data_IF_828509927838
#
_entry.id   IF_828509927838
#
_cell.length_a   1.000
_cell.length_b   1.000
_cell.length_c   1.000
_cell.angle_alpha   90.00
_cell.angle_beta   90.00
_cell.angle_gamma   90.00
#
_symmetry.space_group_name_H-M   'P 1'
#
loop_
_entity.id
_entity.type
_entity.pdbx_description
1 polymer ?
#
# COMPACT_ATOMS: atom_id res chain seq x y z
N UNK A 1 -41.88 -17.29 45.56
CA UNK A 1 -41.45 -16.94 44.20
C UNK A 1 -42.60 -16.58 43.46
N UNK A 2 -43.09 -15.43 43.14
CA UNK A 2 -44.73 -15.37 41.66
C UNK A 2 -44.28 -16.50 40.46
N UNK A 3 -45.57 -16.91 40.57
CA UNK A 3 -45.72 -17.92 39.05
C UNK A 3 -45.63 -16.95 37.93
N UNK A 4 -45.24 -15.21 37.85
CA UNK A 4 -44.80 -14.97 37.10
C UNK A 4 -43.86 -14.69 36.27
N UNK A 5 -43.04 -14.98 37.51
CA UNK A 5 -41.65 -15.20 37.24
C UNK A 5 -40.83 -16.39 37.01
N UNK A 6 -41.97 -17.32 36.98
CA UNK A 6 -41.15 -18.65 36.71
C UNK A 6 -41.83 -18.87 35.22
N UNK A 7 -42.81 -18.55 34.54
CA UNK A 7 -43.31 -17.91 33.55
C UNK A 7 -42.41 -17.45 32.57
N UNK A 8 -41.89 -16.03 33.39
CA UNK A 8 -40.94 -15.73 32.50
C UNK A 8 -39.38 -16.47 32.50
N UNK A 9 -38.73 -17.36 33.54
CA UNK A 9 -37.62 -18.02 33.50
C UNK A 9 -37.77 -18.85 32.48
N UNK A 10 -38.84 -19.94 32.15
CA UNK A 10 -39.04 -20.70 31.29
C UNK A 10 -39.24 -20.17 30.04
N UNK A 11 -39.69 -19.26 29.77
CA UNK A 11 -39.75 -18.19 28.40
C UNK A 11 -38.54 -18.41 27.74
N UNK A 12 -37.55 -17.82 29.02
CA UNK A 12 -36.27 -17.69 28.65
C UNK A 12 -35.07 -18.45 27.98
N UNK A 13 -35.71 -19.54 29.06
CA UNK A 13 -34.59 -20.47 28.45
C UNK A 13 -35.18 -21.57 27.08
N UNK A 14 -36.17 -21.25 26.47
CA UNK A 14 -36.40 -21.38 24.93
C UNK A 14 -35.74 -21.20 23.89
N UNK A 15 -35.18 -19.44 24.35
CA UNK A 15 -34.82 -18.64 23.15
C UNK A 15 -33.31 -18.86 22.66
N UNK A 16 -32.79 -19.81 23.76
CA UNK A 16 -30.69 -19.80 23.31
C UNK A 16 -31.33 -21.77 22.89
N UNK A 17 -31.24 -22.23 22.39
CA UNK A 17 -31.70 -23.35 21.55
C UNK A 17 -31.75 -23.97 20.24
N UNK A 18 -32.03 -22.53 19.25
CA UNK A 18 -32.02 -22.32 17.91
C UNK A 18 -30.84 -22.09 17.05
N UNK A 19 -29.77 -22.69 17.26
CA UNK A 19 -28.73 -22.36 16.18
C UNK A 19 -27.86 -23.60 15.93
N UNK A 20 -28.88 -24.57 15.47
CA UNK A 20 -28.41 -25.45 14.69
C UNK A 20 -28.69 -25.40 12.97
N UNK A 21 -27.04 -25.51 12.68
CA UNK A 21 -27.80 -25.31 10.95
C UNK A 21 -28.37 -26.12 10.29
N UNK A 22 -29.71 -26.86 10.76
CA UNK A 22 -30.28 -27.89 9.99
C UNK A 22 -31.38 -27.76 9.24
N UNK A 23 -31.25 -26.62 8.82
CA UNK A 23 -32.73 -25.60 7.85
C UNK A 23 -32.27 -26.03 6.76
N UNK A 24 -31.01 -27.23 6.19
CA UNK A 24 -31.12 -27.86 4.69
C UNK A 24 -32.04 -28.57 4.36
N UNK A 25 -32.93 -29.16 5.73
CA UNK A 25 -33.41 -30.12 5.61
C UNK A 25 -35.13 -30.17 5.41
N UNK A 26 -35.70 -28.87 5.70
CA UNK A 26 -36.95 -28.61 5.74
C UNK A 26 -37.15 -28.23 4.04
N UNK A 27 -37.86 -29.40 3.53
CA UNK A 27 -38.59 -29.45 2.81
C UNK A 27 -37.92 -30.41 1.46
N UNK A 28 -36.93 -31.33 1.83
CA UNK A 28 -36.94 -32.50 1.49
C UNK A 28 -37.79 -33.99 1.04
N UNK A 29 -38.61 -33.99 2.00
CA UNK A 29 -39.73 -34.95 1.61
C UNK A 29 -40.93 -34.50 0.92
N UNK A 30 -41.04 -33.19 0.05
CA UNK A 30 -41.62 -32.57 -0.72
C UNK A 30 -41.19 -32.61 -2.45
N UNK A 31 -40.27 -33.10 -2.18
CA UNK A 31 -39.17 -33.53 -3.81
C UNK A 31 -39.70 -34.41 -4.11
N UNK A 32 -39.79 -34.67 -5.70
CA UNK A 32 -40.12 -35.79 -6.29
C UNK A 32 -38.97 -36.89 -6.33
N UNK A 33 -39.25 -37.94 -5.88
CA UNK A 33 -37.92 -39.33 -6.04
C UNK A 33 -36.71 -39.05 -7.62
N UNK A 34 -36.19 -38.52 -7.26
CA UNK A 34 -34.68 -38.26 -8.36
C UNK A 34 -34.28 -37.44 -8.33
N UNK A 35 -34.81 -36.07 -7.98
CA UNK A 35 -33.98 -34.32 -7.51
C UNK A 35 -33.64 -34.21 -5.99
N UNK A 36 -33.13 -35.31 -5.42
CA UNK A 36 -32.79 -35.26 -4.11
C UNK A 36 -31.37 -34.53 -4.55
N UNK A 37 -30.84 -33.22 -3.81
CA UNK A 37 -29.28 -33.00 -4.17
C UNK A 37 -28.93 -33.25 -2.36
N UNK A 38 -27.66 -33.50 -2.15
CA UNK A 38 -27.39 -34.50 -1.22
C UNK A 38 -26.24 -33.24 -1.13
N UNK A 39 -25.96 -32.54 -0.09
CA UNK A 39 -24.77 -31.62 0.52
C UNK A 39 -23.99 -31.71 1.25
N UNK A 40 -22.47 -31.84 1.66
CA UNK A 40 -21.67 -32.56 2.67
C UNK A 40 -20.93 -31.19 3.01
N UNK A 41 -20.58 -31.46 4.05
CA UNK A 41 -19.31 -30.24 4.63
C UNK A 41 -18.34 -30.80 4.98
N UNK A 42 -17.30 -30.71 5.07
CA UNK A 42 -16.01 -30.99 5.32
C UNK A 42 -15.02 -29.64 5.32
N UNK A 43 -14.33 -29.82 6.85
CA UNK A 43 -13.49 -28.67 7.13
C UNK A 43 -12.04 -29.25 6.77
N UNK A 44 -11.31 -28.60 6.23
CA UNK A 44 -9.63 -28.79 6.05
C UNK A 44 -8.47 -28.03 6.56
N UNK A 45 -7.85 -28.32 6.39
CA UNK A 45 -6.21 -27.58 7.58
C UNK A 45 -5.90 -26.90 6.28
N UNK A 46 -5.54 -25.29 5.99
CA UNK A 46 -4.72 -24.94 5.43
C UNK A 46 -3.14 -24.96 5.32
N UNK A 47 -2.47 -25.04 4.50
CA UNK A 47 -0.90 -25.86 5.17
C UNK A 47 -0.87 -23.52 4.38
N UNK A 48 0.06 -22.77 5.67
CA UNK A 48 0.85 -21.84 5.25
C UNK A 48 2.51 -21.65 5.44
N UNK A 49 3.03 -20.98 4.85
CA UNK A 49 4.34 -20.29 4.89
C UNK A 49 4.80 -18.86 4.56
N UNK A 50 5.57 -18.68 5.50
CA UNK A 50 6.27 -16.92 5.78
C UNK A 50 7.05 -17.03 4.38
N UNK A 51 6.50 -16.51 3.83
CA UNK A 51 7.69 -16.10 2.53
C UNK A 51 7.90 -14.64 2.56
N UNK A 52 9.37 -14.44 2.19
CA UNK A 52 9.78 -13.08 2.18
C UNK A 52 9.62 -12.15 0.83
N UNK A 53 9.08 -11.58 1.04
CA UNK A 53 9.04 -10.77 -0.16
C UNK A 53 10.51 -9.45 0.01
N UNK A 54 11.34 -9.33 -1.54
CA UNK A 54 12.72 -8.59 -1.47
C UNK A 54 12.59 -6.96 -1.91
N UNK A 55 11.02 -7.17 -2.72
CA UNK A 55 10.48 -5.87 -3.03
C UNK A 55 9.16 -5.93 -3.88
N UNK A 56 8.51 -4.55 -3.04
CA UNK A 56 7.06 -4.88 -4.13
C UNK A 56 6.95 -3.52 -4.98
N UNK A 57 5.88 -3.28 -5.63
CA UNK A 57 5.98 -2.30 -6.45
C UNK A 57 5.93 -1.28 -6.04
N UNK A 58 6.64 -0.13 -6.29
CA UNK A 58 7.20 0.92 -5.48
C UNK A 58 6.25 2.42 -5.97
N UNK A 59 6.06 2.57 -7.55
CA UNK A 59 4.92 3.69 -7.99
C UNK A 59 3.53 3.84 -7.33
N UNK A 60 3.53 5.00 -6.58
CA UNK A 60 2.76 5.49 -5.33
C UNK A 60 2.50 6.77 -5.18
N UNK A 61 1.19 7.40 -5.00
CA UNK A 61 1.00 8.90 -4.79
C UNK A 61 1.40 9.34 -3.04
N UNK A 62 1.41 8.19 -2.42
CA UNK A 62 1.57 8.58 -0.66
C UNK A 62 3.67 7.95 -0.65
N UNK A 63 4.19 8.74 -0.24
CA UNK A 63 5.12 8.93 -0.08
C UNK A 63 5.93 8.67 1.68
N UNK A 64 6.76 7.83 1.85
CA UNK A 64 6.89 7.32 3.07
C UNK A 64 8.48 8.00 3.51
N UNK A 65 8.82 8.05 5.17
CA UNK A 65 10.14 8.90 5.21
C UNK A 65 10.18 8.66 6.87
N UNK A 66 11.60 7.73 6.90
CA UNK A 66 11.80 7.78 8.26
C UNK A 66 12.36 6.23 8.51
N UNK A 67 12.24 5.87 9.66
CA UNK A 67 12.94 4.80 10.39
C UNK A 67 11.85 4.40 11.53
N UNK A 68 11.57 3.32 11.73
CA UNK A 68 10.96 2.80 12.93
C UNK A 68 11.76 1.28 13.37
N UNK A 69 11.29 0.76 14.38
CA UNK A 69 11.67 -0.45 15.30
C UNK A 69 10.65 -1.14 15.16
N UNK A 70 9.95 -2.08 14.90
CA UNK A 70 8.99 -2.82 15.22
C UNK A 70 9.01 -3.62 16.55
N UNK A 71 8.24 -3.15 17.31
CA UNK A 71 8.29 -3.78 18.98
C UNK A 71 8.45 -5.45 18.97
N UNK A 72 7.94 -6.28 17.70
CA UNK A 72 7.56 -7.25 18.07
C UNK A 72 9.21 -8.72 17.50
N UNK A 73 8.93 -8.12 16.38
CA UNK A 73 10.22 -8.83 15.74
C UNK A 73 11.31 -8.26 15.91
N UNK A 74 11.49 -6.69 16.18
CA UNK A 74 12.71 -5.64 16.49
C UNK A 74 13.35 -5.55 15.22
N UNK A 75 12.09 -5.90 13.89
CA UNK A 75 12.98 -5.13 12.62
C UNK A 75 12.91 -3.93 12.71
N UNK A 76 14.19 -3.55 12.43
CA UNK A 76 14.16 -1.70 11.62
C UNK A 76 13.63 -1.68 10.38
N UNK A 77 12.86 -0.88 10.32
CA UNK A 77 12.88 -0.76 8.67
C UNK A 77 12.61 0.36 8.59
N UNK A 78 13.35 0.95 7.55
CA UNK A 78 13.44 2.26 6.96
C UNK A 78 12.91 2.74 5.51
N UNK A 79 12.31 3.78 5.93
CA UNK A 79 11.58 3.93 4.07
C UNK A 79 12.38 5.25 3.98
N UNK A 80 12.40 5.74 2.37
CA UNK A 80 12.73 6.93 2.17
C UNK A 80 12.03 6.96 0.48
N UNK A 81 12.39 8.14 -0.18
CA UNK A 81 11.82 8.35 -1.68
C UNK A 81 12.21 8.85 -2.71
N UNK A 82 11.86 8.78 -3.91
CA UNK A 82 12.62 9.95 -5.30
C UNK A 82 10.79 10.28 -5.74
N UNK A 83 10.95 11.40 -5.98
CA UNK A 83 9.68 11.99 -6.20
C UNK A 83 10.61 12.94 -7.70
N UNK A 84 9.31 13.17 -8.33
CA UNK A 84 9.23 14.26 -9.45
C UNK A 84 8.44 15.47 -9.10
N UNK A 85 8.53 16.56 -10.04
CA UNK A 85 7.38 17.82 -9.77
C UNK A 85 6.67 17.88 -11.13
N UNK A 86 5.55 17.88 -10.75
CA UNK A 86 4.73 18.34 -12.13
C UNK A 86 4.44 19.91 -12.03
N UNK A 87 4.80 20.42 -13.56
CA UNK A 87 4.80 21.95 -13.83
C UNK A 87 3.02 22.28 -13.47
N UNK A 88 2.52 22.75 -13.19
CA UNK A 88 1.22 23.52 -12.85
C UNK A 88 0.19 23.65 -14.56
N UNK A 89 -0.87 23.33 -14.01
CA UNK A 89 -2.03 23.71 -15.44
C UNK A 89 -1.49 25.34 -15.78
N UNK A 90 -1.72 25.59 -17.01
CA UNK A 90 -2.00 27.33 -17.69
C UNK A 90 -0.13 27.85 -16.60
N UNK A 91 1.00 27.30 -16.26
CA UNK A 91 2.28 27.91 -15.55
C UNK A 91 2.05 28.99 -16.59
N UNK A 92 2.42 30.08 -15.69
CA UNK A 92 2.99 31.31 -16.18
C UNK A 92 3.91 32.09 -14.91
N UNK A 93 4.74 32.89 -15.28
CA UNK A 93 5.24 33.05 -14.35
C UNK A 93 4.90 35.01 -14.87
N UNK A 94 5.19 36.18 -14.25
CA UNK A 94 4.84 37.86 -14.83
C UNK A 94 5.91 37.72 -16.17
N UNK A 95 5.94 38.86 -16.52
CA UNK A 95 6.34 39.17 -17.78
C UNK A 95 7.73 39.89 -17.10
N UNK A 96 9.54 39.67 -17.81
CA UNK A 96 10.61 39.25 -17.58
C UNK A 96 10.53 40.81 -16.90
N UNK A 97 9.86 42.18 -17.21
CA UNK A 97 10.43 43.29 -17.28
C UNK A 97 9.27 43.43 -16.41
N UNK A 98 8.52 42.99 -15.72
CA UNK A 98 8.18 43.76 -14.20
C UNK A 98 8.29 42.67 -13.63
N UNK A 99 9.81 41.61 -13.37
CA UNK A 99 10.51 40.89 -12.46
C UNK A 99 11.04 41.91 -11.86
N UNK A 100 11.16 42.40 -10.18
CA UNK A 100 12.28 42.73 -9.70
C UNK A 100 13.22 42.06 -9.55
N UNK A 101 14.63 42.52 -9.98
CA UNK A 101 16.03 42.48 -10.19
C UNK A 101 16.48 42.65 -9.40
N UNK A 102 17.78 41.78 -8.96
CA UNK A 102 18.98 42.13 -7.78
C UNK A 102 19.94 43.36 -8.46
N UNK A 103 20.69 43.74 -7.26
CA UNK A 103 21.68 44.76 -7.85
C UNK A 103 22.26 44.74 -9.06
N UNK A 104 22.51 43.61 -9.43
CA UNK A 104 23.55 43.29 -10.63
C UNK A 104 22.28 43.55 -11.80
N UNK A 105 21.21 43.88 -11.78
CA UNK A 105 20.06 43.97 -12.99
C UNK A 105 19.36 42.87 -13.21
N UNK A 106 20.04 41.31 -12.45
CA UNK A 106 19.29 40.04 -13.12
C UNK A 106 17.77 39.82 -12.25
N UNK A 107 17.28 38.59 -12.78
CA UNK A 107 16.41 38.37 -12.43
C UNK A 107 16.58 37.07 -11.36
N UNK A 108 16.03 37.27 -10.19
CA UNK A 108 16.31 36.25 -9.28
C UNK A 108 15.07 36.05 -8.59
N UNK A 109 15.35 34.47 -7.48
CA UNK A 109 14.27 34.36 -6.63
C UNK A 109 14.85 35.01 -5.29
N UNK A 110 14.01 35.10 -4.51
CA UNK A 110 14.23 35.86 -3.40
C UNK A 110 14.09 34.48 -2.11
N UNK A 111 13.80 33.44 -2.57
CA UNK A 111 14.02 31.98 -1.91
C UNK A 111 13.70 30.90 -2.24
N UNK A 112 13.77 29.80 -2.13
CA UNK A 112 13.18 28.25 -2.18
C UNK A 112 13.20 27.77 -1.50
N UNK A 113 11.98 26.69 -1.31
CA UNK A 113 11.93 26.06 -0.04
C UNK A 113 11.31 24.79 -0.86
N UNK A 114 11.75 23.32 -0.34
CA UNK A 114 10.72 22.32 -0.30
C UNK A 114 9.70 21.46 0.71
N UNK A 115 8.80 21.57 0.44
CA UNK A 115 7.57 21.40 1.99
C UNK A 115 6.93 19.65 1.91
N UNK A 116 7.57 18.86 2.66
CA UNK A 116 6.87 17.64 2.94
C UNK A 116 5.65 18.35 3.73
N UNK A 117 4.47 17.97 3.18
CA UNK A 117 3.31 17.77 4.39
C UNK A 117 2.97 16.86 4.09
N UNK A 118 2.83 16.21 5.80
CA UNK A 118 1.88 14.67 6.27
C UNK A 118 1.05 15.16 6.77
N UNK A 119 -0.78 14.15 7.11
CA UNK A 119 -1.23 14.09 7.86
C UNK A 119 -1.00 13.02 8.80
N UNK A 120 -0.50 12.03 8.51
CA UNK A 120 -0.26 10.65 9.29
C UNK A 120 1.28 10.65 9.41
N UNK A 121 1.35 9.72 10.39
CA UNK A 121 2.46 9.60 11.22
C UNK A 121 2.63 8.10 11.98
N UNK A 122 3.47 7.26 11.95
CA UNK A 122 3.79 6.16 12.99
C UNK A 122 5.19 6.41 13.91
N UNK A 123 4.75 6.06 15.28
CA UNK A 123 6.16 5.94 16.14
C UNK A 123 6.20 7.61 16.84
N UNK A 124 7.34 7.44 17.40
CA UNK A 124 7.53 8.74 18.80
C UNK A 124 7.43 10.14 17.67
N UNK A 125 6.40 10.75 18.21
CA UNK A 125 6.04 12.52 17.17
C UNK A 125 7.79 13.71 18.01
N UNK A 126 8.18 13.02 18.85
CA UNK A 126 9.61 13.51 19.61
C UNK A 126 10.65 13.39 18.99
N UNK A 127 11.22 12.06 18.35
CA UNK A 127 11.76 11.57 17.87
C UNK A 127 12.78 12.24 16.68
N UNK A 128 14.22 12.57 16.67
CA UNK A 128 14.72 13.14 15.93
C UNK A 128 15.28 13.17 15.05
N UNK A 129 15.05 13.14 13.63
CA UNK A 129 14.94 12.31 12.56
C UNK A 129 15.58 12.90 11.72
N UNK A 130 16.69 12.38 10.75
CA UNK A 130 16.93 13.83 9.85
C UNK A 130 17.17 13.26 8.51
N UNK A 131 16.37 14.46 7.41
CA UNK A 131 16.46 13.89 6.26
C UNK A 131 17.27 14.72 5.11
N UNK A 132 17.78 13.83 4.04
CA UNK A 132 18.89 14.43 3.10
C UNK A 132 18.25 13.99 1.91
N UNK A 133 17.95 15.67 1.18
CA UNK A 133 17.58 15.89 0.14
C UNK A 133 18.96 16.19 -0.70
N UNK A 134 18.71 14.98 -2.18
CA UNK A 134 19.54 15.47 -3.15
C UNK A 134 19.38 14.97 -4.89
N UNK A 135 19.29 16.61 -5.17
CA UNK A 135 18.86 16.20 -6.38
C UNK A 135 18.64 15.52 -7.19
N UNK A 136 17.91 15.08 -8.40
CA UNK A 136 18.58 13.96 -9.70
C UNK A 136 19.19 14.36 -10.63
N UNK A 137 19.61 13.34 -11.25
CA UNK A 137 20.75 13.61 -12.31
C UNK A 137 19.75 13.46 -13.29
N UNK A 138 20.43 14.79 -14.41
CA UNK A 138 19.67 15.09 -16.00
C UNK A 138 20.09 14.18 -16.65
N UNK A 139 21.55 13.53 -16.48
CA UNK A 139 21.64 12.33 -17.34
C UNK A 139 21.18 10.96 -17.35
N UNK A 140 20.66 11.08 -16.35
CA UNK A 140 19.62 9.20 -16.02
C UNK A 140 18.80 9.92 -14.62
N UNK A 141 17.55 10.49 -15.58
CA UNK A 141 16.41 10.67 -15.05
C UNK A 141 15.25 8.94 -15.04
N UNK A 142 14.98 9.36 -13.85
CA UNK A 142 13.43 8.08 -13.83
C UNK A 142 12.97 8.77 -14.95
N UNK A 143 12.47 7.41 -15.80
CA UNK A 143 11.55 7.56 -16.52
C UNK A 143 9.84 6.73 -15.84
N UNK A 144 9.06 7.60 -16.43
CA UNK A 144 7.56 7.75 -15.78
C UNK A 144 7.06 6.50 -16.59
N UNK A 145 7.77 5.54 -17.61
CA UNK A 145 7.32 4.62 -18.26
C UNK A 145 7.57 3.29 -18.14
N UNK A 146 8.60 3.57 -16.89
CA UNK A 146 9.34 2.09 -16.38
C UNK A 146 8.38 1.96 -14.71
N UNK A 147 8.41 0.66 -14.37
CA UNK A 147 8.15 0.40 -13.33
C UNK A 147 8.98 0.17 -12.57
N UNK A 148 9.24 0.71 -10.84
CA UNK A 148 10.04 0.52 -9.73
C UNK A 148 9.83 0.04 -8.78
N UNK A 149 10.23 -0.46 -8.05
CA UNK A 149 10.17 -1.57 -6.71
C UNK A 149 10.49 -1.12 -5.70
N UNK A 150 10.10 -1.51 -4.46
CA UNK A 150 10.73 -1.10 -3.03
C UNK A 150 12.48 -1.13 -2.97
N UNK A 151 13.42 -2.54 -3.44
CA UNK A 151 14.29 -1.95 -3.46
C UNK A 151 15.68 -1.41 -4.83
N UNK A 152 14.80 -0.32 -5.01
CA UNK A 152 15.06 0.32 -6.68
C UNK A 152 16.56 1.23 -5.38
N UNK A 153 17.26 1.76 -6.13
CA UNK A 153 18.68 2.05 -5.69
C UNK A 153 19.19 4.02 -6.22
N UNK A 154 18.67 4.67 -5.10
CA UNK A 154 18.43 5.91 -5.66
C UNK A 154 19.72 6.87 -5.79
N UNK A 155 21.01 5.86 -5.01
CA UNK A 155 22.56 6.49 -5.84
C UNK A 155 22.62 6.67 -7.02
N UNK A 156 21.71 5.75 -8.49
CA UNK A 156 21.99 5.76 -9.39
C UNK A 156 21.12 6.38 -9.81
N UNK A 157 20.12 7.52 -9.76
CA UNK A 157 19.87 8.30 -10.10
C UNK A 157 20.17 9.51 -9.34
N UNK A 158 21.04 10.16 -8.50
CA UNK A 158 21.16 11.42 -7.71
C UNK A 158 22.54 11.74 -8.35
N UNK A 159 22.15 13.26 -8.54
CA UNK A 159 23.63 13.95 -8.64
C UNK A 159 24.48 14.41 -7.60
N UNK A 160 25.05 13.73 -7.12
CA UNK A 160 26.03 13.60 -6.08
C UNK A 160 26.72 15.47 -5.47
N UNK A 161 27.31 15.55 -6.42
CA UNK A 161 28.10 17.02 -6.90
C UNK A 161 27.00 18.03 -7.14
N UNK A 162 25.63 17.86 -7.04
CA UNK A 162 24.37 19.22 -7.39
C UNK A 162 24.69 19.87 -5.40
N UNK A 163 24.91 21.22 -5.86
CA UNK A 163 24.93 22.31 -4.53
C UNK A 163 24.10 22.45 -3.96
N UNK A 164 22.71 21.81 -4.72
CA UNK A 164 21.41 22.06 -4.15
C UNK A 164 21.39 21.06 -3.23
N UNK A 165 21.95 19.66 -3.07
CA UNK A 165 21.82 18.74 -2.13
C UNK A 165 21.84 19.28 -0.57
N UNK A 166 20.99 18.92 0.58
CA UNK A 166 20.42 19.43 1.39
C UNK A 166 20.26 18.55 2.49
N UNK A 167 20.52 18.85 4.26
CA UNK A 167 19.82 18.09 5.41
C UNK A 167 19.17 18.83 6.01
N UNK A 168 18.20 18.74 6.79
CA UNK A 168 17.27 19.34 7.57
C UNK A 168 17.58 18.40 8.66
N UNK A 169 17.43 18.42 10.45
CA UNK A 169 16.85 17.66 11.28
C UNK A 169 15.21 17.89 11.38
N UNK A 170 14.75 17.25 11.82
CA UNK A 170 13.47 17.43 11.68
C UNK A 170 12.61 16.70 13.20
N UNK A 171 11.75 16.87 13.57
CA UNK A 171 10.56 16.12 14.42
C UNK A 171 9.20 15.60 13.66
N UNK A 172 8.47 14.95 14.35
CA UNK A 172 6.67 15.24 13.97
C UNK A 172 5.96 16.28 14.28
N UNK A 173 6.59 16.51 15.79
CA UNK A 173 6.12 17.72 16.68
C UNK A 173 6.92 18.67 15.96
N UNK A 174 6.36 19.78 15.40
CA UNK A 174 7.02 21.25 15.64
C UNK A 174 7.30 22.18 16.78
N UNK A 175 8.76 21.74 17.44
CA UNK A 175 9.01 22.07 18.87
C UNK A 175 9.36 23.60 18.24
N UNK A 176 9.40 24.34 17.35
CA UNK A 176 9.01 25.84 17.09
C UNK A 176 8.38 26.51 17.30
N UNK A 177 6.96 25.37 17.03
CA UNK A 177 6.15 26.98 17.52
C UNK A 177 5.21 26.24 18.78
N UNK A 178 4.47 27.19 19.54
CA UNK A 178 3.27 26.63 20.52
C UNK A 178 2.91 25.95 20.12
N UNK A 179 1.91 24.94 21.28
CA UNK A 179 0.90 23.79 20.52
C UNK A 179 -0.35 24.79 20.22
N UNK A 180 -0.62 25.61 20.56
CA UNK A 180 -1.89 26.59 20.56
C UNK A 180 -2.27 26.59 18.93
N UNK A 181 -0.87 26.78 18.37
CA UNK A 181 -0.44 27.47 16.99
C UNK A 181 -0.61 26.12 16.04
N UNK A 182 -0.24 25.00 16.23
CA UNK A 182 0.05 23.83 15.93
C UNK A 182 -1.12 22.77 15.93
N UNK A 183 -2.04 22.68 16.76
CA UNK A 183 -3.50 21.74 16.97
C UNK A 183 -4.53 23.22 16.35
N UNK A 184 -4.47 23.96 15.83
CA UNK A 184 -5.59 24.48 14.52
C UNK A 184 -5.86 23.73 13.50
N UNK A 185 -7.17 23.64 12.97
CA UNK A 185 -7.76 23.18 12.00
C UNK A 185 -6.95 23.71 10.17
N UNK A 186 -6.48 24.97 10.64
CA UNK A 186 -5.68 25.71 9.71
C UNK A 186 -3.81 25.41 9.33
N UNK A 187 -3.34 24.55 10.06
CA UNK A 187 -2.27 24.27 10.70
C UNK A 187 -2.07 23.00 10.03
N UNK A 188 -1.08 22.73 9.05
CA UNK A 188 -0.26 21.73 8.03
C UNK A 188 0.77 21.00 8.43
N UNK A 189 0.90 20.20 9.34
CA UNK A 189 2.23 19.24 9.62
C UNK A 189 3.13 19.17 8.44
N UNK A 190 4.62 19.95 8.32
CA UNK A 190 5.01 19.95 7.50
C UNK A 190 6.77 20.13 7.89
N UNK A 191 7.62 19.02 6.88
CA UNK A 191 9.04 19.37 7.26
C UNK A 191 9.24 20.14 5.76
N UNK A 192 10.06 21.44 6.30
CA UNK A 192 10.59 22.71 5.57
C UNK A 192 11.90 22.33 5.31
N UNK A 193 12.51 22.07 4.09
CA UNK A 193 14.15 22.14 3.32
C UNK A 193 14.00 23.17 2.47
N UNK A 194 15.04 24.06 3.33
CA UNK A 194 15.26 25.45 2.47
C UNK A 194 16.50 25.43 1.38
N UNK A 195 16.35 25.00 0.55
CA UNK A 195 17.23 25.32 -1.02
C UNK A 195 17.40 26.23 -1.59
N UNK A 196 19.10 26.60 -1.66
CA UNK A 196 19.55 27.91 -2.20
C UNK A 196 18.98 29.02 -3.33
N UNK A 197 18.94 29.75 -2.92
CA UNK A 197 18.05 30.84 -3.87
C UNK A 197 18.00 30.79 -5.15
N UNK A 198 19.31 30.55 -5.45
CA UNK A 198 20.24 29.97 -6.90
C UNK A 198 19.35 29.06 -7.30
N UNK A 199 19.11 28.15 -6.73
CA UNK A 199 18.26 26.92 -7.69
C UNK A 199 16.49 27.55 -8.00
N UNK A 200 15.64 28.58 -7.37
CA UNK A 200 15.08 28.92 -8.03
C UNK A 200 14.88 29.86 -9.08
N UNK A 201 16.14 31.07 -8.89
CA UNK A 201 16.65 31.58 -9.75
C UNK A 201 17.26 30.70 -11.22
N UNK A 202 17.68 29.92 -11.36
CA UNK A 202 18.31 29.46 -12.53
C UNK A 202 16.90 28.69 -12.84
N UNK A 203 15.96 28.24 -12.41
CA UNK A 203 14.71 27.68 -12.73
C UNK A 203 13.83 28.58 -13.44
N UNK A 204 13.49 30.24 -12.54
CA UNK A 204 13.09 31.56 -13.31
C UNK A 204 13.90 32.15 -14.62
N UNK A 205 15.34 31.79 -14.64
CA UNK A 205 16.05 31.85 -15.75
C UNK A 205 15.73 30.93 -17.10
N UNK A 206 15.56 29.52 -16.87
CA UNK A 206 15.09 28.45 -17.83
C UNK A 206 13.64 29.09 -18.24
N UNK A 207 12.96 29.55 -17.54
CA UNK A 207 11.52 29.59 -17.86
C UNK A 207 11.80 30.74 -19.27
N UNK A 208 12.26 32.10 -18.87
CA UNK A 208 12.83 33.21 -19.82
C UNK A 208 13.36 33.13 -21.20
N UNK A 209 14.37 31.70 -20.84
CA UNK A 209 15.27 31.45 -21.77
C UNK A 209 14.72 30.47 -23.01
N UNK A 210 14.17 29.51 -22.14
CA UNK A 210 13.77 28.39 -22.80
C UNK A 210 11.96 28.01 -22.53
N UNK A 211 11.42 29.01 -22.88
CA UNK A 211 9.91 28.52 -22.65
C UNK A 211 9.34 27.16 -23.23
N UNK A 212 9.77 26.36 -24.19
CA UNK A 212 9.23 25.35 -24.57
C UNK A 212 9.62 23.89 -23.61
N UNK A 213 10.33 24.76 -22.17
CA UNK A 213 10.50 23.20 -21.29
C UNK A 213 9.66 23.69 -20.30
N UNK A 214 8.59 24.58 -20.41
CA UNK A 214 7.41 25.09 -19.30
C UNK A 214 5.62 24.33 -20.10
N UNK A 215 6.03 23.26 -21.12
CA UNK A 215 5.09 23.56 -22.48
C UNK A 215 4.26 22.13 -21.54
N UNK A 216 4.83 21.40 -20.48
CA UNK A 216 4.03 20.36 -19.89
C UNK A 216 4.83 19.31 -19.34
N UNK A 217 4.45 19.03 -18.42
CA UNK A 217 5.33 18.33 -16.58
C UNK A 217 6.70 17.24 -17.45
N UNK A 218 6.76 16.80 -18.47
CA UNK A 218 7.62 15.67 -18.97
C UNK A 218 9.00 16.89 -19.63
N UNK A 219 8.43 17.74 -20.53
CA UNK A 219 9.81 18.67 -20.78
C UNK A 219 10.27 19.19 -19.50
N UNK A 220 9.25 19.61 -18.41
CA UNK A 220 9.83 20.67 -17.00
C UNK A 220 10.99 19.28 -16.29
N UNK A 221 10.62 18.04 -16.38
CA UNK A 221 11.38 17.57 -15.56
C UNK A 221 12.69 17.12 -16.01
N UNK A 222 12.59 17.02 -17.54
CA UNK A 222 13.69 16.46 -18.53
C UNK A 222 14.73 17.52 -18.48
N UNK A 223 14.57 18.81 -18.67
CA UNK A 223 15.67 19.85 -19.41
C UNK A 223 15.60 20.47 -17.60
N UNK A 224 14.51 20.59 -16.79
CA UNK A 224 14.81 21.67 -15.80
C UNK A 224 14.92 21.25 -14.47
N UNK A 225 13.89 20.38 -13.88
CA UNK A 225 14.20 19.63 -12.62
C UNK A 225 13.62 18.32 -12.71
N UNK A 226 14.75 17.15 -12.77
CA UNK A 226 14.25 15.80 -12.34
C UNK A 226 13.68 15.09 -11.61
N UNK A 227 14.04 15.81 -10.71
CA UNK A 227 13.27 15.78 -9.10
C UNK A 227 14.10 15.88 -8.13
N UNK A 228 14.03 14.96 -6.86
CA UNK A 228 14.88 14.79 -5.90
C UNK A 228 14.24 13.35 -5.38
N UNK A 229 16.02 13.03 -4.48
CA UNK A 229 15.50 11.98 -3.45
C UNK A 229 15.77 12.44 -2.35
N UNK A 230 14.67 11.93 -1.26
CA UNK A 230 14.62 12.11 0.05
C UNK A 230 14.93 11.40 0.87
N UNK A 231 16.50 11.18 1.26
CA UNK A 231 16.61 9.90 2.23
C UNK A 231 16.43 10.00 3.71
N UNK A 232 15.64 9.30 4.12
CA UNK A 232 16.09 9.20 5.99
C UNK A 232 17.23 8.92 6.16
N UNK A 233 18.78 10.03 6.39
CA UNK A 233 19.98 9.71 6.60
C UNK A 233 20.24 9.76 8.16
N UNK A 234 19.71 9.57 9.09
CA UNK A 234 19.46 8.82 10.38
C UNK A 234 18.10 9.28 11.40
N UNK A 235 18.46 8.87 12.40
CA UNK A 235 17.57 9.16 13.04
C UNK A 235 16.56 7.69 13.28
N UNK A 236 15.40 7.34 14.21
CA UNK A 236 15.26 6.20 14.28
C UNK A 236 13.79 6.38 15.47
N UNK A 237 12.35 5.83 15.31
CA UNK A 237 11.36 6.59 15.92
C UNK A 237 10.25 6.79 15.27
N UNK A 238 10.33 7.40 13.98
CA UNK A 238 9.20 8.13 13.52
C UNK A 238 9.27 7.59 12.30
N UNK A 239 7.66 7.54 11.39
CA UNK A 239 7.66 7.18 10.32
C UNK A 239 6.48 8.37 9.65
N UNK A 240 6.46 9.27 8.60
CA UNK A 240 5.91 10.37 7.97
C UNK A 240 4.92 9.16 6.86
N UNK A 241 3.72 9.59 6.70
CA UNK A 241 3.45 8.86 5.80
C UNK A 241 3.01 10.72 4.86
N UNK A 242 3.90 10.78 3.59
CA UNK A 242 3.26 12.26 3.29
C UNK A 242 2.47 12.01 1.76
N UNK A 243 1.69 12.97 1.59
CA UNK A 243 0.83 13.05 0.38
C UNK A 243 1.16 13.71 -0.02
N UNK A 244 1.58 14.99 0.04
CA UNK A 244 1.83 16.24 -0.96
C UNK A 244 3.62 16.59 -0.37
N UNK A 245 3.81 16.68 -1.93
CA UNK A 245 5.52 17.57 -1.88
C UNK A 245 5.38 18.68 -2.82
N UNK A 246 5.84 19.58 -2.04
CA UNK A 246 5.88 20.95 -2.91
C UNK A 246 7.16 21.45 -2.77
N UNK A 247 7.59 22.28 -3.89
CA UNK A 247 8.77 22.76 -4.20
C UNK A 247 8.15 24.13 -5.02
N UNK A 248 8.50 25.28 -3.33
CA UNK A 248 8.13 26.35 -3.86
C UNK A 248 9.28 27.24 -4.20
N UNK A 249 9.18 28.24 -4.94
CA UNK A 249 9.60 29.95 -5.86
C UNK A 249 9.11 30.94 -5.52
N UNK A 250 10.04 31.82 -4.58
CA UNK A 250 9.23 32.91 -4.02
C UNK A 250 10.43 33.97 -4.74
N UNK A 251 9.14 34.79 -5.06
CA UNK A 251 9.64 36.09 -6.23
C UNK A 251 9.14 37.22 -5.74
N UNK A 252 9.15 38.54 -6.44
CA UNK A 252 8.82 39.89 -6.03
C UNK A 252 8.34 40.87 -7.73
N UNK A 253 7.31 40.95 -8.15
CA UNK A 253 6.99 41.36 -9.82
C UNK A 253 6.28 42.92 -8.93
N UNK A 254 6.65 44.00 -10.47
CA UNK A 254 5.53 45.01 -10.17
C UNK A 254 4.44 44.85 -10.76
N UNK A 255 3.34 45.86 -10.26
CA UNK A 255 2.31 45.12 -10.74
C UNK A 255 1.37 46.42 -10.37
N UNK A 256 0.22 46.92 -11.23
CA UNK A 256 -0.62 48.21 -11.17
C UNK A 256 -1.28 47.91 -10.16
N UNK A 257 -1.34 48.66 -8.77
CA UNK A 257 -2.69 48.27 -7.95
C UNK A 257 -4.04 49.31 -8.10
N UNK A 258 -5.61 49.02 -7.64
CA UNK A 258 -6.45 49.65 -7.97
C UNK A 258 -6.51 51.00 -8.22
N UNK A 259 -5.54 51.99 -7.50
CA UNK A 259 -5.54 53.28 -7.55
C UNK A 259 -4.34 53.70 -8.93
N UNK A 260 -3.99 53.04 -10.00
CA UNK A 260 -3.47 53.15 -10.96
C UNK A 260 -2.18 53.66 -10.75
N UNK A 261 -1.26 52.74 -9.75
CA UNK A 261 0.31 53.09 -9.11
C UNK A 261 0.87 51.86 -9.29
N UNK A 262 2.03 51.72 -9.41
CA UNK A 262 3.03 51.04 -9.16
C UNK A 262 3.33 49.97 -8.42
N UNK A 263 3.33 49.02 -7.85
CA UNK A 263 3.34 48.56 -6.55
C UNK A 263 4.13 47.07 -6.76
N UNK A 264 5.08 46.71 -5.66
CA UNK A 264 5.68 45.36 -5.69
C UNK A 264 4.74 44.76 -5.02
N UNK A 265 4.85 43.31 -5.56
CA UNK A 265 3.54 42.59 -4.33
C UNK A 265 4.88 40.92 -4.50
N UNK A 266 4.65 40.42 -3.48
CA UNK A 266 5.39 38.99 -3.41
C UNK A 266 4.52 38.15 -4.38
N UNK A 267 5.62 37.12 -5.22
CA UNK A 267 4.59 35.89 -5.79
C UNK A 267 5.46 34.61 -5.24
N UNK A 268 4.56 33.45 -5.61
CA UNK A 268 4.92 32.25 -5.67
C UNK A 268 4.44 31.63 -6.45
N UNK A 269 5.34 30.49 -6.67
CA UNK A 269 4.70 29.54 -7.54
C UNK A 269 5.27 28.41 -7.03
N UNK A 270 4.18 27.80 -6.71
CA UNK A 270 4.45 26.04 -6.57
C UNK A 270 4.34 25.16 -7.50
N UNK A 271 5.70 23.93 -7.18
CA UNK A 271 5.38 22.54 -8.19
C UNK A 271 4.99 21.40 -7.48
N UNK A 272 4.50 20.87 -7.83
CA UNK A 272 3.88 19.33 -6.68
C UNK A 272 4.54 18.56 -7.05
N UNK A 273 4.77 17.40 -5.76
CA UNK A 273 4.60 15.73 -6.71
C UNK A 273 3.42 15.65 -6.06
N UNK A 274 2.85 15.01 -7.06
CA UNK A 274 1.23 14.48 -6.77
C UNK A 274 1.25 13.26 -7.62
N UNK A 275 0.09 12.32 -8.08
CA UNK A 275 -0.41 11.48 -8.78
C UNK A 275 0.12 11.43 -10.62
N UNK A 276 0.17 12.47 -10.47
CA UNK A 276 0.55 13.20 -12.44
C UNK A 276 2.05 12.69 -12.62
N UNK A 277 2.94 12.80 -11.52
CA UNK A 277 3.98 12.68 -11.70
C UNK A 277 4.85 11.24 -10.84
N UNK A 278 6.17 10.65 -11.39
CA UNK A 278 6.81 9.52 -10.96
C UNK A 278 6.93 9.81 -9.17
N UNK A 279 6.38 8.75 -8.73
CA UNK A 279 6.80 9.03 -6.87
C UNK A 279 7.23 7.20 -6.67
N UNK A 280 8.44 6.90 -6.20
CA UNK A 280 8.90 5.74 -5.97
C UNK A 280 9.48 5.58 -4.61
N UNK A 281 8.89 5.10 -3.77
CA UNK A 281 9.31 4.32 -2.33
C UNK A 281 10.12 3.43 -1.99
N UNK A 282 11.83 3.39 -1.80
CA UNK A 282 12.35 2.59 -0.74
C UNK A 282 12.01 2.23 0.71
N UNK A 283 11.78 0.99 0.09
CA UNK A 283 11.85 0.17 1.70
C UNK A 283 12.89 -0.95 1.81
N UNK A 284 14.02 -0.67 3.32
CA UNK A 284 14.29 -1.31 3.94
C UNK A 284 13.82 -2.22 5.11
N UNK A 285 13.95 -3.44 4.97
CA UNK A 285 13.99 -3.98 6.27
C UNK A 285 15.25 -5.05 6.69
N UNK A 286 15.86 -4.28 7.94
CA UNK A 286 16.75 -4.68 8.58
C UNK A 286 16.74 -5.93 9.83
N UNK A 287 16.58 -7.31 9.23
CA UNK A 287 15.98 -8.19 10.41
C UNK A 287 17.64 -8.39 11.31
N UNK A 288 16.83 -8.70 13.28
CA UNK A 288 18.21 -8.48 13.66
C UNK A 288 18.42 -10.33 13.60
N UNK A 289 20.13 -10.48 13.90
CA UNK A 289 20.45 -11.89 13.27
C UNK A 289 19.82 -12.78 14.70
N UNK A 290 18.86 -12.38 15.37
CA UNK A 290 18.29 -13.51 16.46
C UNK A 290 17.34 -14.42 15.41
N UNK A 291 16.63 -13.60 14.31
CA UNK A 291 15.85 -14.46 13.28
C UNK A 291 16.12 -14.54 12.11
N UNK A 292 15.99 -15.73 12.14
CA UNK A 292 16.58 -16.33 10.93
C UNK A 292 15.32 -16.23 9.83
N UNK A 293 14.71 -15.69 8.92
CA UNK A 293 13.92 -15.05 7.77
C UNK A 293 14.06 -16.50 6.98
N UNK A 294 14.84 -17.21 6.89
CA UNK A 294 14.52 -18.35 5.81
C UNK A 294 14.18 -19.69 6.23
N UNK A 295 14.19 -19.59 7.83
CA UNK A 295 13.47 -20.27 8.83
C UNK A 295 11.92 -20.24 9.62
N UNK A 296 11.28 -19.49 9.17
CA UNK A 296 10.43 -18.88 9.87
C UNK A 296 8.89 -19.69 9.17
N UNK A 297 9.12 -20.57 8.20
CA UNK A 297 8.17 -21.50 7.61
C UNK A 297 8.21 -22.22 8.53
N UNK A 298 8.89 -22.95 9.38
CA UNK A 298 9.07 -23.86 10.22
C UNK A 298 8.09 -23.66 11.68
N UNK A 299 7.71 -22.37 11.85
CA UNK A 299 6.74 -21.81 12.57
C UNK A 299 5.65 -22.41 12.53
N UNK A 300 4.72 -22.45 14.26
CA UNK A 300 3.14 -22.99 13.70
C UNK A 300 2.59 -21.91 13.30
N UNK A 301 2.86 -20.58 13.28
CA UNK A 301 2.74 -19.33 12.92
C UNK A 301 3.12 -18.56 11.41
N UNK A 302 2.19 -18.14 10.55
CA UNK A 302 3.01 -17.41 9.71
C UNK A 302 2.89 -15.89 9.85
N UNK A 303 3.60 -15.00 9.17
CA UNK A 303 3.85 -13.69 9.47
C UNK A 303 3.84 -12.69 7.85
N UNK A 304 2.65 -11.41 8.83
CA UNK A 304 2.81 -10.60 7.41
C UNK A 304 3.07 -8.93 7.53
N UNK A 305 4.19 -8.52 6.51
CA UNK A 305 4.82 -7.44 7.23
C UNK A 305 4.72 -6.45 6.06
N UNK A 306 4.12 -5.11 5.63
CA UNK A 306 4.24 -4.30 4.23
C UNK A 306 4.68 -3.19 4.80
N UNK A 307 4.83 -2.04 3.65
CA UNK A 307 4.87 -2.39 2.33
C UNK A 307 5.20 -3.82 1.58
N UNK A 308 6.74 -4.18 2.26
CA UNK A 308 7.94 -5.10 1.80
C UNK A 308 7.71 -5.84 2.81
N UNK A 309 8.51 -7.15 3.14
CA UNK A 309 9.12 -7.87 3.91
C UNK A 309 8.68 -8.79 3.96
N UNK A 310 7.33 -9.54 4.80
CA UNK A 310 6.48 -11.03 4.75
C UNK A 310 5.53 -11.11 4.06
N UNK A 311 5.00 -11.86 3.63
CA UNK A 311 3.75 -12.12 3.12
C UNK A 311 3.78 -13.87 3.32
N UNK A 312 2.31 -14.15 3.12
CA UNK A 312 2.13 -15.48 3.73
C UNK A 312 1.86 -16.41 3.09
N UNK A 313 2.16 -17.10 1.85
CA UNK A 313 1.68 -18.01 1.26
C UNK A 313 0.78 -19.46 1.56
N UNK A 314 -0.27 -19.49 1.08
CA UNK A 314 -1.35 -20.04 1.66
C UNK A 314 -1.42 -21.61 0.43
N UNK A 315 -1.60 -23.09 0.52
CA UNK A 315 -2.01 -23.95 -0.01
C UNK A 315 -3.23 -24.47 -0.36
N UNK A 316 -4.26 -24.09 -0.77
CA UNK A 316 -5.53 -24.98 -1.30
C UNK A 316 -5.93 -26.37 -1.54
N UNK A 317 -6.05 -27.14 -0.33
CA UNK A 317 -6.13 -28.31 -0.51
C UNK A 317 -6.77 -28.77 -1.48
N UNK A 318 -7.07 -28.51 -2.74
CA UNK A 318 -7.85 -29.09 -3.75
C UNK A 318 -7.75 -30.71 -3.93
N UNK A 319 -6.60 -30.97 -4.25
CA UNK A 319 -6.48 -32.60 -4.19
C UNK A 319 -7.31 -33.44 -2.96
N UNK A 320 -7.46 -32.70 -1.89
CA UNK A 320 -8.12 -33.13 -0.80
C UNK A 320 -9.65 -33.25 -1.05
N UNK A 321 -10.08 -32.21 -1.42
CA UNK A 321 -11.59 -31.58 -1.47
C UNK A 321 -11.98 -32.33 -2.08
N UNK A 322 -11.23 -32.51 -3.73
CA UNK A 322 -12.23 -33.57 -4.57
C UNK A 322 -11.84 -34.79 -4.67
N UNK A 323 -10.99 -35.47 -3.57
CA UNK A 323 -10.86 -36.83 -3.91
C UNK A 323 -11.91 -37.68 -3.75
N UNK A 324 -11.59 -39.20 -4.28
CA UNK A 324 -12.66 -40.36 -4.31
C UNK A 324 -13.37 -39.92 -4.85
N UNK A 325 -14.76 -40.00 -4.25
CA UNK A 325 -16.43 -40.02 -4.87
C UNK A 325 -16.63 -38.34 -4.99
N UNK A 326 -16.33 -37.72 -4.30
CA UNK A 326 -16.64 -35.75 -4.30
C UNK A 326 -15.32 -35.73 -5.64
N UNK A 327 -14.97 -36.51 -6.76
CA UNK A 327 -14.16 -35.49 -7.95
C UNK A 327 -15.47 -35.58 -8.71
N UNK A 328 -16.44 -35.46 -8.82
CA UNK A 328 -17.39 -34.92 -9.48
C UNK A 328 -18.19 -33.91 -8.54
N UNK A 329 -18.28 -33.99 -7.70
CA UNK A 329 -18.87 -32.89 -7.10
C UNK A 329 -18.98 -31.51 -7.44
N UNK A 330 -19.96 -30.38 -7.23
CA UNK A 330 -20.05 -29.23 -7.37
C UNK A 330 -19.95 -28.41 -5.76
N UNK A 331 -18.58 -27.62 -5.98
CA UNK A 331 -18.64 -26.72 -4.64
C UNK A 331 -19.13 -25.72 -4.63
N UNK A 332 -20.22 -25.71 -3.80
CA UNK A 332 -21.39 -24.12 -4.18
C UNK A 332 -20.83 -23.42 -3.12
N UNK A 333 -20.03 -23.99 -1.74
CA UNK A 333 -19.68 -22.94 -0.56
C UNK A 333 -18.02 -23.31 -0.27
N UNK A 334 -17.44 -22.38 -0.37
CA UNK A 334 -16.18 -22.53 0.58
C UNK A 334 -15.89 -21.55 0.89
N UNK A 335 -15.06 -21.62 2.34
CA UNK A 335 -15.26 -20.59 3.67
C UNK A 335 -13.89 -20.37 3.87
N UNK A 336 -13.17 -19.41 3.82
CA UNK A 336 -11.40 -19.41 4.74
C UNK A 336 -11.70 -18.34 5.93
N UNK A 337 -11.28 -18.76 7.25
CA UNK A 337 -11.21 -17.98 8.11
C UNK A 337 -9.44 -17.82 8.56
N UNK A 338 -8.59 -16.82 8.78
CA UNK A 338 -7.56 -16.54 8.86
C UNK A 338 -7.75 -15.93 10.62
N UNK A 339 -7.22 -16.84 11.37
CA UNK A 339 -6.94 -15.74 13.03
C UNK A 339 -5.23 -15.12 12.92
N UNK A 340 -5.65 -14.05 13.90
CA UNK A 340 -4.89 -13.30 14.34
C UNK A 340 -4.24 -13.31 15.45
N UNK A 341 -3.27 -14.01 15.72
CA UNK A 341 -2.61 -13.68 17.26
C UNK A 341 -2.33 -12.36 17.53
N UNK A 342 -2.81 -12.42 19.07
CA UNK A 342 -2.83 -11.72 19.53
C UNK A 342 -1.00 -11.40 19.96
N UNK A 343 -0.61 -9.57 19.95
CA UNK A 343 0.67 -8.97 19.76
C UNK A 343 1.27 -9.63 21.41
N UNK A 344 2.51 -9.91 21.44
CA UNK A 344 2.90 -10.48 22.79
C UNK A 344 3.23 -9.35 23.47
N UNK A 345 3.71 -8.13 22.70
CA UNK A 345 4.36 -7.09 23.29
C UNK A 345 2.82 -5.59 23.68
N UNK A 346 2.69 -5.09 25.18
CA UNK A 346 2.12 -4.11 25.34
C UNK A 346 3.22 -2.74 25.00
N UNK A 347 3.26 -2.26 23.82
CA UNK A 347 3.59 -1.49 23.31
C UNK A 347 2.65 -0.32 22.44
N UNK A 348 2.80 1.01 23.14
CA UNK A 348 2.43 2.14 22.31
C UNK A 348 2.24 2.10 20.96
N UNK A 349 4.16 1.34 20.46
CA UNK A 349 4.06 1.43 18.83
C UNK A 349 3.89 0.48 18.27
N UNK A 350 2.71 -0.43 18.72
CA UNK A 350 2.31 -1.99 17.91
C UNK A 350 2.02 -1.43 16.64
N UNK A 351 2.77 -2.28 16.01
CA UNK A 351 1.85 -1.91 14.40
C UNK A 351 0.81 -2.30 14.18
N UNK A 352 -0.11 -1.67 13.67
CA UNK A 352 -1.85 -1.08 13.51
C UNK A 352 -1.97 -2.99 12.90
N UNK A 353 -2.84 -3.46 13.06
CA UNK A 353 -3.71 -4.68 12.68
C UNK A 353 -4.02 -4.03 11.09
N UNK A 354 -4.00 -5.07 9.59
CA UNK A 354 -4.57 -4.31 8.82
C UNK A 354 -5.83 -4.44 8.63
N UNK A 355 -6.43 -3.44 7.74
CA UNK A 355 -8.16 -3.42 7.89
C UNK A 355 -8.36 -4.64 6.95
N UNK A 356 -7.67 -5.02 5.70
CA UNK A 356 -8.40 -5.88 4.69
C UNK A 356 -6.76 -7.01 4.23
N UNK A 357 -7.27 -8.08 4.33
CA UNK A 357 -6.60 -8.98 3.25
C UNK A 357 -6.76 -9.30 1.88
N UNK A 358 -6.02 -9.27 1.01
CA UNK A 358 -6.12 -9.78 -0.31
C UNK A 358 -5.32 -10.95 -0.44
N UNK A 359 -6.11 -12.49 -1.52
CA UNK A 359 -6.16 -13.21 -1.30
C UNK A 359 -5.40 -13.14 -3.17
N UNK A 360 -4.55 -14.03 -3.62
CA UNK A 360 -4.09 -13.25 -5.09
C UNK A 360 -3.43 -15.02 -5.27
N UNK A 361 -3.77 -15.53 -6.69
CA UNK A 361 -2.82 -16.75 -6.85
C UNK A 361 -1.06 -16.41 -6.87
N UNK A 362 -0.60 -16.80 -6.56
CA UNK A 362 1.20 -17.03 -6.50
C UNK A 362 1.63 -16.22 -7.56
N UNK A 363 1.43 -17.12 -8.55
CA UNK A 363 2.29 -16.45 -10.32
C UNK A 363 0.98 -15.40 -10.55
N UNK A 364 0.36 -14.63 -9.77
CA UNK A 364 -0.16 -13.46 -10.81
C UNK A 364 -0.29 -12.52 -9.59
N UNK A 365 0.30 -12.63 -8.65
CA UNK A 365 0.69 -11.40 -7.30
C UNK A 365 1.54 -10.26 -8.08
N UNK A 366 2.12 -10.01 -8.64
CA UNK A 366 3.22 -8.95 -9.57
C UNK A 366 2.20 -8.48 -10.61
N UNK A 367 1.55 -8.96 -11.25
CA UNK A 367 0.87 -8.35 -12.34
C UNK A 367 -0.57 -7.75 -11.53
N UNK A 368 -1.26 -8.17 -10.40
CA UNK A 368 -2.40 -7.72 -9.82
C UNK A 368 -1.38 -5.80 -9.35
N UNK A 369 -0.81 -6.04 -8.96
CA UNK A 369 -0.27 -4.35 -8.44
C UNK A 369 0.04 -3.70 -9.81
N UNK A 370 0.74 -4.37 -11.09
CA UNK A 370 1.45 -3.70 -11.89
C UNK A 370 0.40 -2.77 -13.21
N UNK A 371 -1.03 -3.84 -12.80
CA UNK A 371 -2.12 -3.82 -13.85
C UNK A 371 -3.33 -2.91 -13.04
N UNK A 372 -2.89 -2.54 -11.58
CA UNK A 372 -3.83 -1.95 -11.11
C UNK A 372 -5.27 -2.90 -10.83
N UNK A 373 -5.29 -3.96 -10.53
CA UNK A 373 -6.50 -5.00 -10.98
C UNK A 373 -7.51 -4.29 -9.84
N UNK A 374 -8.39 -5.01 -9.55
CA UNK A 374 -9.16 -5.09 -8.52
C UNK A 374 -9.61 -6.41 -7.96
N UNK A 375 -10.00 -6.94 -7.28
CA UNK A 375 -9.99 -8.54 -6.29
C UNK A 375 -11.76 -8.41 -7.81
N UNK A 376 -11.38 -10.03 -8.07
CA UNK A 376 -12.81 -10.15 -8.92
C UNK A 376 -13.41 -11.52 -8.99
N UNK A 377 -13.44 -12.05 -7.20
CA UNK A 377 -13.75 -12.89 -6.66
C UNK A 377 -13.61 -14.37 -7.51
N UNK A 378 -12.75 -14.73 -8.39
CA UNK A 378 -12.55 -15.66 -8.99
C UNK A 378 -11.02 -16.27 -9.00
N UNK A 379 -10.05 -15.06 -8.66
CA UNK A 379 -8.39 -15.35 -9.25
C UNK A 379 -7.86 -14.53 -8.06
N UNK A 380 -8.43 -13.61 -7.96
CA UNK A 380 -8.36 -12.98 -6.32
C UNK A 380 -9.61 -12.39 -5.50
N UNK A 381 -9.12 -12.34 -4.51
CA UNK A 381 -10.07 -12.17 -2.93
C UNK A 381 -10.22 -11.10 -2.03
N UNK A 382 -10.73 -10.12 -1.96
CA UNK A 382 -10.47 -9.14 -0.62
C UNK A 382 -11.21 -10.10 0.24
N UNK A 383 -10.85 -10.36 1.94
CA UNK A 383 -11.21 -10.37 2.69
C UNK A 383 -12.76 -9.53 3.50
N UNK A 384 -13.41 -9.89 4.45
CA UNK A 384 -14.02 -9.09 5.23
C UNK A 384 -13.33 -8.25 5.81
N UNK A 385 -13.27 -7.25 6.81
CA UNK A 385 -13.02 -6.21 7.01
C UNK A 385 -12.73 -6.87 8.20
N UNK A 386 -11.39 -6.57 9.14
CA UNK A 386 -10.67 -7.19 10.30
C UNK A 386 -11.97 -7.20 11.29
N UNK A 387 -12.56 -8.47 11.77
CA UNK A 387 -13.39 -8.38 13.09
C UNK A 387 -12.47 -8.98 14.33
N UNK A 388 -12.49 -7.70 15.23
CA UNK A 388 -11.94 -7.54 16.86
C UNK A 388 -12.64 -8.64 17.14
N UNK A 389 -13.82 -8.71 17.53
CA UNK A 389 -14.82 -9.74 18.03
C UNK A 389 -14.27 -11.52 17.86
N UNK A 390 -14.39 -11.53 16.42
CA UNK A 390 -13.63 -12.90 16.05
C UNK A 390 -11.91 -13.35 15.96
N UNK A 391 -12.01 -11.99 16.54
CA UNK A 391 -10.40 -11.71 16.30
C UNK A 391 -9.59 -12.49 14.57
N UNK A 392 -10.60 -12.10 13.67
CA UNK A 392 -10.36 -12.62 12.27
C UNK A 392 -10.64 -12.28 11.29
N UNK A 393 -9.88 -12.44 9.96
CA UNK A 393 -10.31 -12.13 8.64
C UNK A 393 -11.62 -13.04 7.95
N UNK A 394 -12.55 -13.03 7.31
CA UNK A 394 -12.81 -14.05 6.27
C UNK A 394 -12.86 -13.79 4.46
N UNK A 395 -12.92 -14.87 3.99
CA UNK A 395 -13.12 -14.73 2.64
C UNK A 395 -14.56 -16.01 2.81
N UNK A 396 -15.72 -14.95 2.34
CA UNK A 396 -17.00 -15.98 2.98
C UNK A 396 -17.39 -17.07 1.28
N UNK A 397 -16.78 -16.24 0.22
CA UNK A 397 -16.82 -17.84 -0.69
C UNK A 397 -15.68 -17.80 -1.53
N UNK A 398 -14.99 -18.83 -1.66
CA UNK A 398 -14.22 -18.80 -2.58
C UNK A 398 -14.17 -20.63 -3.09
N UNK A 399 -15.15 -21.10 -3.39
CA UNK A 399 -16.01 -21.81 -4.62
C UNK A 399 -15.18 -21.87 -6.32
N UNK A 400 -15.25 -21.08 -6.60
CA UNK A 400 -14.92 -20.30 -7.89
C UNK A 400 -13.17 -20.64 -7.95
N UNK A 401 -12.67 -20.17 -7.12
CA UNK A 401 -11.30 -20.51 -6.83
C UNK A 401 -10.70 -22.03 -7.05
N UNK A 402 -11.54 -22.76 -6.03
CA UNK A 402 -11.21 -24.15 -5.88
C UNK A 402 -11.70 -24.80 -7.19
N UNK A 403 -12.71 -24.77 -8.03
CA UNK A 403 -13.53 -25.34 -9.25
C UNK A 403 -12.05 -24.63 -10.35
N UNK A 404 -11.59 -23.66 -10.13
CA UNK A 404 -10.80 -23.04 -11.20
C UNK A 404 -9.28 -23.81 -11.31
N UNK A 405 -9.11 -24.31 -10.68
CA UNK A 405 -8.21 -25.05 -9.90
C UNK A 405 -7.91 -26.20 -10.22
N UNK A 406 -9.47 -26.93 -9.64
CA UNK A 406 -9.28 -28.05 -9.83
C UNK A 406 -9.38 -28.17 -11.56
N UNK A 407 -9.71 -27.61 -12.72
CA UNK A 407 -10.21 -27.67 -14.14
C UNK A 407 -9.12 -27.22 -14.73
N UNK A 408 -7.79 -26.34 -14.10
CA UNK A 408 -6.87 -26.19 -14.74
C UNK A 408 -6.01 -27.10 -14.43
N UNK A 409 -6.26 -28.02 -13.42
CA UNK A 409 -5.11 -29.21 -12.87
C UNK A 409 -5.72 -30.21 -14.16
N UNK A 410 -7.06 -30.43 -14.25
CA UNK A 410 -7.55 -31.55 -14.84
C UNK A 410 -7.28 -31.69 -16.25
N UNK A 411 -7.30 -30.43 -16.91
CA UNK A 411 -6.78 -30.15 -18.41
C UNK A 411 -5.29 -29.71 -18.56
N UNK A 412 -4.66 -29.57 -17.47
CA UNK A 412 -3.33 -29.29 -17.57
C UNK A 412 -2.44 -30.52 -17.58
N UNK A 413 -3.32 -32.02 -16.63
CA UNK A 413 -2.69 -33.06 -16.29
C UNK A 413 -3.07 -34.08 -17.39
N UNK A 414 -4.05 -33.48 -18.78
CA UNK A 414 -4.74 -34.11 -19.68
C UNK A 414 -5.47 -35.60 -19.03
N UNK A 415 -6.21 -35.28 -18.13
CA UNK A 415 -7.38 -36.39 -17.69
C UNK A 415 -8.40 -36.30 -18.77
N UNK A 416 -8.50 -37.77 -18.89
CA UNK A 416 -9.77 -38.16 -19.52
C UNK A 416 -10.64 -38.52 -19.23
N UNK A 417 -11.91 -38.64 -19.68
CA UNK A 417 -13.22 -39.18 -19.57
C UNK A 417 -13.19 -40.71 -19.32
N UNK A 418 -12.79 -41.09 -18.53
CA UNK A 418 -12.70 -42.55 -17.90
C UNK A 418 -11.36 -43.43 -17.34
N UNK A 419 -10.76 -41.79 -17.48
CA UNK A 419 -9.72 -42.43 -16.84
C UNK A 419 -9.61 -43.07 -14.82
N UNK A 420 -8.87 -43.92 -14.51
CA UNK A 420 -9.66 -44.65 -13.26
C UNK A 420 -8.08 -43.95 -12.19
N UNK A 421 -8.88 -43.56 -11.11
CA UNK A 421 -8.48 -42.77 -9.80
C UNK A 421 -6.77 -42.96 -9.74
N UNK A 422 -6.55 -44.30 -10.07
CA UNK A 422 -4.61 -44.25 -10.52
C UNK A 422 -4.11 -44.20 -10.98
N UNK A 423 -4.78 -43.50 -12.51
CA UNK A 423 -4.29 -43.02 -13.99
C UNK A 423 -4.32 -41.68 -13.82
N UNK A 424 -5.74 -40.62 -12.83
CA UNK A 424 -5.49 -39.24 -12.92
C UNK A 424 -4.47 -39.38 -11.61
N UNK A 425 -4.28 -39.64 -10.70
CA UNK A 425 -3.23 -39.38 -9.56
C UNK A 425 -1.98 -39.27 -10.63
N UNK A 426 -1.92 -40.63 -11.10
CA UNK A 426 0.08 -40.57 -11.91
C UNK A 426 0.02 -38.96 -12.36
N UNK A 427 -1.23 -39.45 -13.50
CA UNK A 427 -0.91 -37.76 -14.40
C UNK A 427 -0.61 -36.53 -13.46
N UNK A 428 -1.36 -36.18 -12.31
CA UNK A 428 -1.93 -34.87 -11.80
C UNK A 428 -0.08 -35.24 -11.04
N UNK A 429 0.06 -36.18 -10.33
CA UNK A 429 1.67 -36.04 -9.56
C UNK A 429 2.71 -35.45 -11.04
N UNK A 430 2.66 -36.02 -11.83
CA UNK A 430 3.46 -35.68 -13.10
C UNK A 430 3.43 -34.35 -13.52
N UNK A 431 2.32 -33.59 -13.93
CA UNK A 431 1.89 -32.37 -14.00
C UNK A 431 2.02 -31.16 -13.04
N UNK A 432 1.77 -31.54 -11.36
CA UNK A 432 2.16 -30.83 -10.31
C UNK A 432 3.64 -30.74 -10.30
N UNK A 433 4.84 -31.37 -10.50
CA UNK A 433 5.82 -31.17 -10.05
C UNK A 433 6.60 -30.41 -11.43
N UNK A 434 5.83 -30.47 -12.85
CA UNK A 434 6.31 -29.16 -13.31
C UNK A 434 5.62 -27.48 -13.48
N UNK A 435 4.70 -27.68 -12.28
CA UNK A 435 3.59 -26.79 -12.04
C UNK A 435 3.51 -26.35 -10.58
N UNK A 436 4.45 -26.18 -9.88
CA UNK A 436 4.75 -26.20 -8.47
C UNK A 436 3.67 -25.27 -7.34
N UNK A 437 3.05 -24.26 -7.91
CA UNK A 437 2.57 -23.17 -8.01
C UNK A 437 0.81 -23.25 -7.49
N UNK A 438 0.56 -24.34 -8.56
CA UNK A 438 -0.60 -24.50 -9.16
C UNK A 438 -1.79 -23.75 -8.40
N UNK A 439 -1.43 -23.91 -7.27
CA UNK A 439 -2.58 -24.20 -6.26
C UNK A 439 -2.27 -23.16 -4.84
N UNK A 440 -1.01 -22.40 -5.25
CA UNK A 440 -0.88 -21.29 -4.07
C UNK A 440 -1.43 -20.20 -4.12
N UNK A 441 -1.52 -19.57 -3.20
CA UNK A 441 -2.13 -18.12 -2.84
C UNK A 441 -1.66 -17.63 -2.28
N UNK A 442 -1.28 -15.90 -2.21
CA UNK A 442 -0.78 -14.88 -1.31
C UNK A 442 -1.52 -14.25 -0.72
N UNK A 443 -1.43 -13.97 0.64
CA UNK A 443 -1.94 -13.71 1.44
C UNK A 443 -1.03 -12.01 1.36
N UNK A 444 -2.27 -11.08 1.46
CA UNK A 444 -1.10 -9.44 1.25
C UNK A 444 -1.93 -8.57 2.16
N UNK A 445 -1.53 -7.92 2.99
CA UNK A 445 -2.59 -6.83 3.50
C UNK A 445 -2.48 -5.53 2.50
N UNK A 446 -3.71 -5.23 2.28
CA UNK A 446 -3.88 -4.08 1.83
C UNK A 446 -5.18 -3.09 1.70
N UNK A 447 -4.52 -1.81 1.56
CA UNK A 447 -5.52 -0.95 1.76
C UNK A 447 -6.90 -0.61 1.01
N UNK A 448 -8.06 -0.50 0.97
CA UNK A 448 -8.80 -0.31 0.20
C UNK A 448 -9.59 0.85 0.09
N UNK A 449 -9.94 1.71 -1.03
CA UNK A 449 -10.27 2.93 -1.10
C UNK A 449 -11.84 2.81 -2.26
N UNK A 450 -12.61 2.68 -1.91
CA UNK A 450 -14.02 3.30 -1.67
C UNK A 450 -14.56 4.13 -2.87
N UNK A 451 -15.38 3.87 -3.96
CA UNK A 451 -15.78 5.18 -4.79
C UNK A 451 -16.85 5.88 -3.92
N UNK A 452 -16.94 7.20 -3.45
CA UNK A 452 -18.13 7.96 -2.96
C UNK A 452 -19.24 7.92 -3.58
N UNK A 453 -19.91 7.01 -4.08
CA UNK A 453 -20.82 7.36 -4.61
C UNK A 453 -22.22 7.14 -3.65
N UNK A 454 -23.40 8.29 -3.90
CA UNK A 454 -24.32 8.50 -3.08
C UNK A 454 -25.33 6.99 -2.65
N UNK A 455 -24.81 6.34 -3.25
CA UNK A 455 -25.35 4.70 -2.86
C UNK A 455 -25.02 4.05 -2.15
N UNK A 456 -25.38 3.22 -1.47
CA UNK A 456 -24.70 2.68 -0.22
C UNK A 456 -24.24 1.46 -0.32
N UNK A 457 -23.34 1.50 -1.52
CA UNK A 457 -22.30 0.64 -1.27
C UNK A 457 -21.39 1.12 -2.95
N UNK A 458 -20.21 1.98 -1.91
CA UNK A 458 -19.42 2.07 -2.53
C UNK A 458 -18.66 0.82 -3.41
N UNK A 459 -18.53 0.98 -4.68
CA UNK A 459 -17.42 0.20 -4.96
C UNK A 459 -16.02 0.27 -4.87
N UNK A 460 -15.10 -1.12 -5.03
CA UNK A 460 -14.08 -0.77 -4.51
C UNK A 460 -13.09 0.15 -5.96
N UNK A 461 -12.64 0.84 -5.64
CA UNK A 461 -11.85 2.04 -6.68
C UNK A 461 -10.57 1.91 -6.76
N UNK A 462 -9.88 1.40 -5.68
CA UNK A 462 -8.28 1.00 -5.84
C UNK A 462 -7.76 0.01 -4.47
N UNK A 463 -7.03 -0.86 -4.45
CA UNK A 463 -6.09 -2.14 -4.16
C UNK A 463 -4.95 -1.65 -3.95
N UNK A 464 -4.78 -1.39 -2.82
CA UNK A 464 -3.30 -0.91 -2.99
C UNK A 464 -2.18 -1.54 -1.47
N UNK A 465 -1.02 -2.32 -1.90
CA UNK A 465 -0.30 -2.67 -0.57
C UNK A 465 -0.73 -1.75 0.97
N UNK A 466 -1.29 -1.76 2.08
CA UNK A 466 -1.08 -0.87 3.14
C UNK A 466 0.58 -0.78 3.45
N UNK A 467 0.62 0.52 4.46
CA UNK A 467 1.32 1.17 4.91
C UNK A 467 1.40 0.18 6.22
N UNK A 468 2.30 -0.40 6.82
CA UNK A 468 3.14 -0.33 8.24
C UNK A 468 2.33 -1.26 9.17
N UNK A 469 2.19 -2.81 7.93
CA UNK A 469 1.08 -3.38 8.93
C UNK A 469 1.94 -4.68 9.42
N UNK A 470 2.27 -4.80 10.53
CA UNK A 470 2.55 -6.22 11.38
C UNK A 470 1.47 -7.49 11.70
N UNK A 471 0.99 -8.77 10.99
CA UNK A 471 -0.09 -9.90 11.62
C UNK A 471 0.69 -11.02 11.91
N UNK A 472 0.95 -11.68 12.68
CA UNK A 472 1.36 -13.18 12.80
C UNK A 472 -0.28 -13.69 12.94
N UNK A 473 -0.52 -14.27 11.96
CA UNK A 473 -1.59 -14.99 11.16
C UNK A 473 -1.40 -16.56 11.64
N UNK A 474 -2.40 -17.45 12.20
CA UNK A 474 -2.66 -18.53 12.72
C UNK A 474 -2.81 -19.80 11.73
#
# INVERSE_FOLDING_TARGET
MNKITLSLLIGGALVFGACDDDTAFVGMDIMPEGDNVTAHSKVYNLQTTTVKMDSVLANTSTCYLGSIVDPEMRVRTTSDFLAQFHLPQNFKLPDADKMVKNEAGNIAADSCDIRLYFEDYYGDSLATMKLSVQALSKDKPIDENLLYYTNIKPNDFVDKSSPYNKSVSYAVKDLSRPDKETSGSKYYRQVVVKLDKEFGTQLMKAYYEHPEYFKNSHQFIRNVCPGFYFESAGGVGSLLTTSLIGMNVYFRYHTVNEAGRDTIVDGMQRFGATEEVLQCNRVANDYPGSIDVDQLDNLTSTYLKTPSGLFTEMTIPVSEIVAGEHYADSINQAKITIRKYNNQTNSDYALPTPEYLLMVRKDEMGQFFEKKKLPNSSDSYLSSQFSSVANAYQFSNVAQLITNLKIERDLGAGIEKGDSEATRNAKYQAWELKNPNWNKVMLIPVAVKHTTTTNYYGQIAECSSPTWTYVSSY
#
